data_IF_298920978199
#
_entry.id   IF_298920978199
#
_cell.length_a   1.000
_cell.length_b   1.000
_cell.length_c   1.000
_cell.angle_alpha   90.00
_cell.angle_beta   90.00
_cell.angle_gamma   90.00
#
_symmetry.space_group_name_H-M   'P 1'
#
loop_
_entity.id
_entity.type
_entity.pdbx_description
1 polymer ?
#
# COMPACT_ATOMS: atom_id res chain seq x y z
N UNK A 1 -6.83 -17.71 5.62
CA UNK A 1 -6.90 -16.64 6.22
C UNK A 1 -8.11 -15.79 5.91
N UNK A 2 -9.72 -15.72 6.19
CA UNK A 2 -10.68 -14.96 5.37
C UNK A 2 -11.39 -13.81 6.34
N UNK A 3 -12.14 -13.38 5.43
CA UNK A 3 -12.93 -11.85 6.19
C UNK A 3 -13.18 -11.97 7.64
N UNK A 4 -14.15 -13.27 7.71
CA UNK A 4 -14.85 -13.57 8.82
C UNK A 4 -13.78 -13.69 10.04
N UNK A 5 -12.84 -14.17 9.84
CA UNK A 5 -11.95 -14.25 10.50
C UNK A 5 -10.84 -12.79 11.35
N UNK A 6 -10.56 -12.00 9.86
CA UNK A 6 -10.00 -10.94 10.40
C UNK A 6 -10.96 -9.67 11.47
N UNK A 7 -12.59 -9.88 10.57
CA UNK A 7 -13.26 -9.02 11.86
C UNK A 7 -13.34 -9.54 13.08
N UNK A 8 -13.65 -11.03 13.40
CA UNK A 8 -13.85 -11.41 14.44
C UNK A 8 -12.58 -11.14 15.45
N UNK A 9 -11.49 -11.36 14.74
CA UNK A 9 -9.98 -11.05 15.48
C UNK A 9 -9.94 -8.94 15.58
N UNK A 10 -10.83 -8.30 15.57
CA UNK A 10 -10.79 -6.84 15.37
C UNK A 10 -9.55 -6.21 14.50
N UNK A 11 -8.84 -6.70 13.63
CA UNK A 11 -8.14 -6.32 12.78
C UNK A 11 -8.67 -5.81 11.59
N UNK A 12 -9.95 -5.67 11.10
CA UNK A 12 -10.83 -5.57 10.12
C UNK A 12 -12.28 -5.27 10.38
N UNK A 13 -12.92 -3.83 10.29
CA UNK A 13 -14.27 -3.48 10.12
C UNK A 13 -15.12 -3.33 9.04
N UNK A 14 -16.45 -3.58 9.27
CA UNK A 14 -17.13 -2.96 8.14
C UNK A 14 -17.38 -1.76 8.44
N UNK A 15 -18.00 -0.71 7.30
CA UNK A 15 -18.31 0.66 7.02
C UNK A 15 -18.69 0.88 6.23
N UNK A 16 -19.25 1.96 5.86
CA UNK A 16 -20.06 2.98 5.15
C UNK A 16 -18.74 4.03 4.53
N UNK A 17 -17.99 3.98 3.57
CA UNK A 17 -17.41 5.03 2.59
C UNK A 17 -17.63 5.49 1.25
N UNK A 18 -17.43 7.10 1.69
CA UNK A 18 -18.00 7.77 0.42
C UNK A 18 -17.03 8.08 -1.06
N UNK A 19 -17.66 7.85 -2.11
CA UNK A 19 -16.80 7.83 -3.36
C UNK A 19 -15.62 9.02 -2.92
N UNK A 20 -15.97 10.08 -2.31
CA UNK A 20 -14.75 11.09 -1.97
C UNK A 20 -13.71 10.40 -1.19
N UNK A 21 -13.87 9.64 0.36
CA UNK A 21 -13.04 8.75 0.46
C UNK A 21 -12.20 8.16 0.11
N UNK A 22 -12.52 7.41 -1.38
CA UNK A 22 -11.83 6.22 -2.00
C UNK A 22 -10.88 7.23 -2.58
N UNK A 23 -11.49 8.24 -3.11
CA UNK A 23 -10.56 9.48 -3.83
C UNK A 23 -9.74 9.97 -3.47
N UNK A 24 -9.43 10.55 -2.09
CA UNK A 24 -8.44 10.97 -1.46
C UNK A 24 -7.75 9.80 -0.61
N UNK A 25 -7.98 8.74 -0.96
CA UNK A 25 -7.11 7.74 -0.55
C UNK A 25 -6.53 7.57 -1.95
N UNK A 26 -6.82 7.68 -2.88
CA UNK A 26 -6.20 7.86 -4.56
C UNK A 26 -5.29 9.06 -5.13
N UNK A 27 -6.06 10.13 -4.85
CA UNK A 27 -5.07 11.33 -4.66
C UNK A 27 -3.84 11.24 -3.99
N UNK A 28 -3.99 10.96 -2.45
CA UNK A 28 -2.56 10.87 -1.70
C UNK A 28 -1.85 9.52 -2.24
N UNK A 29 -2.44 8.52 -2.82
CA UNK A 29 -1.63 7.59 -3.38
C UNK A 29 -0.54 8.46 -4.27
N UNK A 30 -1.39 8.78 -5.73
CA UNK A 30 -0.71 9.60 -6.84
C UNK A 30 0.39 10.94 -6.44
N UNK A 31 -0.21 11.47 -4.69
CA UNK A 31 1.15 12.62 -4.51
C UNK A 31 1.84 11.78 -4.14
N UNK A 32 2.49 10.80 -3.22
CA UNK A 32 3.08 10.30 -3.11
C UNK A 32 3.72 9.23 -3.91
N UNK A 33 3.50 9.07 -5.04
CA UNK A 33 4.49 8.45 -6.11
C UNK A 33 5.25 9.96 -6.54
N UNK A 34 4.81 10.95 -7.23
CA UNK A 34 5.42 12.18 -7.42
C UNK A 34 6.36 12.41 -6.43
N UNK A 35 6.37 12.51 -5.11
CA UNK A 35 7.30 12.73 -4.20
C UNK A 35 8.31 11.79 -4.03
N UNK A 36 7.81 10.65 -3.96
CA UNK A 36 9.04 9.54 -3.93
C UNK A 36 10.25 9.69 -5.25
N UNK A 37 9.35 9.75 -6.84
CA UNK A 37 10.24 10.37 -7.81
C UNK A 37 11.57 11.38 -7.35
N UNK A 38 10.64 12.90 -7.02
CA UNK A 38 11.34 14.03 -6.64
C UNK A 38 12.36 13.27 -5.57
N UNK A 39 12.42 13.26 -4.85
CA UNK A 39 13.43 12.67 -3.59
C UNK A 39 14.54 11.22 -3.75
N UNK A 40 14.61 10.52 -4.86
CA UNK A 40 14.49 9.43 -4.71
C UNK A 40 16.25 9.11 -4.91
N UNK A 41 16.69 9.96 -5.59
CA UNK A 41 17.71 10.26 -5.98
C UNK A 41 18.77 10.73 -4.73
N UNK A 42 18.60 11.86 -3.93
CA UNK A 42 18.56 12.07 -2.96
C UNK A 42 19.06 11.09 -1.91
N UNK A 43 17.29 10.59 -1.87
CA UNK A 43 17.36 9.93 -0.62
C UNK A 43 16.53 8.46 -0.74
N UNK A 44 17.15 7.33 -0.96
CA UNK A 44 16.47 6.09 -1.73
C UNK A 44 15.90 5.59 -0.79
N UNK A 45 15.87 5.38 1.27
CA UNK A 45 15.22 5.01 1.74
C UNK A 45 13.96 5.82 2.04
N UNK A 46 13.65 6.98 2.17
CA UNK A 46 12.82 7.92 1.95
C UNK A 46 12.03 7.82 0.68
N UNK A 47 12.51 7.73 -0.49
CA UNK A 47 12.01 7.42 -1.58
C UNK A 47 11.10 5.94 -1.82
N UNK A 48 11.57 4.67 -1.32
CA UNK A 48 11.27 3.84 -0.97
C UNK A 48 9.99 3.80 -0.18
N UNK A 49 10.11 4.58 1.11
CA UNK A 49 9.28 4.56 2.00
C UNK A 49 7.78 4.89 2.02
N UNK A 50 7.93 6.02 0.94
CA UNK A 50 6.92 6.73 -0.27
C UNK A 50 6.19 5.93 -0.90
N UNK A 51 7.12 5.31 -1.45
CA UNK A 51 6.66 4.59 -2.93
C UNK A 51 5.80 3.41 -1.99
N UNK A 52 5.92 2.52 -1.19
CA UNK A 52 5.86 1.68 -0.18
C UNK A 52 4.06 2.19 0.48
N UNK A 53 3.98 3.74 0.72
CA UNK A 53 2.98 4.66 1.45
C UNK A 53 1.88 4.67 0.24
N UNK A 54 2.18 4.69 -0.96
CA UNK A 54 1.38 5.12 -2.32
C UNK A 54 0.82 3.55 -2.05
N UNK A 55 1.10 3.03 -2.26
CA UNK A 55 0.17 1.48 -2.57
C UNK A 55 -0.40 1.27 -1.03
N UNK A 56 0.35 1.66 -0.32
CA UNK A 56 -0.84 0.94 0.58
C UNK A 56 -1.63 1.97 0.79
N UNK A 57 -2.20 3.49 0.29
CA UNK A 57 -3.02 4.30 0.06
C UNK A 57 -3.92 3.41 -0.78
N UNK A 58 -3.24 2.86 -2.16
CA UNK A 58 -4.20 2.84 -3.18
C UNK A 58 -5.11 1.53 -2.63
N UNK A 59 -4.11 0.30 -1.64
CA UNK A 59 -4.52 -0.91 -0.82
C UNK A 59 -6.21 -0.50 -0.12
N UNK A 60 -5.39 1.04 1.17
CA UNK A 60 -7.16 1.43 1.03
C UNK A 60 -8.09 1.86 0.26
N UNK A 61 -7.77 2.35 -0.98
CA UNK A 61 -8.90 2.72 -1.20
C UNK A 61 -9.61 1.37 -1.70
N UNK A 62 -9.15 0.67 -2.13
CA UNK A 62 -9.75 -0.87 -2.68
C UNK A 62 -10.48 -1.11 -0.99
N UNK A 63 -10.21 -1.16 -0.07
CA UNK A 63 -10.62 -1.92 1.18
C UNK A 63 -11.98 -0.80 1.22
N UNK A 64 -12.09 0.55 1.05
CA UNK A 64 -13.13 1.28 1.24
C UNK A 64 -14.47 0.82 0.28
N UNK A 65 -13.85 0.48 -0.95
CA UNK A 65 -14.66 0.60 -2.36
C UNK A 65 -15.51 -1.18 -1.92
N UNK A 66 -14.96 -1.90 -0.99
CA UNK A 66 -15.24 -3.34 -1.01
C UNK A 66 -16.50 -2.81 0.80
N UNK A 67 -16.27 -1.63 1.56
CA UNK A 67 -16.97 -1.88 2.69
C UNK A 67 -16.57 -1.54 3.87
N UNK A 68 -14.89 -2.04 4.11
CA UNK A 68 -14.00 -2.57 5.04
C UNK A 68 -12.78 -1.52 5.17
N UNK A 69 -12.68 -1.45 6.38
CA UNK A 69 -11.41 -0.52 6.86
C UNK A 69 -10.62 -1.67 7.54
N UNK A 70 -8.95 -1.56 7.63
CA UNK A 70 -8.37 -2.34 8.81
C UNK A 70 -8.44 -1.31 10.11
N UNK A 71 -7.89 -2.34 10.89
CA UNK A 71 -8.47 -1.64 12.16
C UNK A 71 -7.36 -2.42 13.54
N UNK A 72 -6.78 -1.60 14.55
CA UNK A 72 -6.17 -2.07 15.73
C UNK A 72 -4.58 -1.87 15.44
N UNK A 73 -3.92 -2.37 15.81
CA UNK A 73 -2.08 -3.09 15.37
C UNK A 73 -2.17 -3.74 14.12
N UNK A 74 -1.17 -3.17 13.38
CA UNK A 74 -0.69 -4.37 12.19
C UNK A 74 -1.90 -3.67 11.10
N UNK A 75 -2.34 -2.49 11.00
CA UNK A 75 -3.53 -2.14 9.77
C UNK A 75 -3.26 -2.73 8.80
N UNK A 76 -1.27 -2.09 8.32
CA UNK A 76 -0.78 -2.04 7.01
C UNK A 76 -0.67 -3.96 6.97
N UNK A 77 -0.10 -4.72 7.89
CA UNK A 77 -0.31 -6.17 7.43
C UNK A 77 -1.96 -6.73 7.40
N UNK A 78 -2.84 -5.84 7.65
CA UNK A 78 -4.05 -6.38 7.33
C UNK A 78 -4.34 -5.90 6.34
N UNK A 79 -3.85 -4.71 5.93
CA UNK A 79 -4.01 -4.03 4.65
C UNK A 79 -4.05 -5.12 3.27
N UNK A 80 -2.49 -5.26 3.31
CA UNK A 80 -1.77 -6.43 2.46
C UNK A 80 -2.29 -7.57 2.21
N UNK A 81 -3.16 -8.26 3.31
CA UNK A 81 -3.76 -9.30 3.33
C UNK A 81 -4.94 -9.30 3.06
N UNK A 82 -5.78 -8.22 3.11
CA UNK A 82 -7.06 -7.99 1.82
C UNK A 82 -6.52 -7.69 1.04
N UNK A 83 -5.87 -6.95 0.16
CA UNK A 83 -5.64 -7.17 -1.01
C UNK A 83 -5.25 -8.40 -1.70
N UNK A 84 -4.65 -9.23 -1.17
CA UNK A 84 -4.16 -10.80 -1.48
C UNK A 84 -5.60 -11.31 -1.32
N UNK A 85 -6.75 -11.40 -0.67
CA UNK A 85 -7.99 -12.26 -0.79
C UNK A 85 -8.73 -11.36 -1.58
N UNK A 86 -8.81 -10.29 -1.96
CA UNK A 86 -9.31 -9.68 -3.12
C UNK A 86 -9.41 -9.83 -4.56
N UNK A 87 -7.87 -9.40 -4.67
CA UNK A 87 -7.67 -9.74 -6.09
C UNK A 87 -7.09 -10.91 -6.79
N UNK A 88 -5.95 -11.68 -5.36
CA UNK A 88 -5.22 -12.77 -5.79
C UNK A 88 -4.07 -13.25 -7.28
N UNK A 89 -4.24 -14.24 -7.56
CA UNK A 89 -3.75 -13.99 -9.29
C UNK A 89 -2.56 -13.30 -9.92
N UNK A 90 -2.60 -12.49 -10.41
CA UNK A 90 -1.63 -11.86 -10.77
C UNK A 90 -0.96 -10.75 -10.18
N UNK A 91 -1.74 -10.38 -8.94
CA UNK A 91 -1.46 -9.10 -7.49
C UNK A 91 -0.76 -9.76 -6.71
N UNK A 92 -0.38 -11.42 -7.10
CA UNK A 92 0.37 -12.13 -5.68
C UNK A 92 2.05 -11.51 -5.33
N UNK A 93 2.62 -11.75 -6.61
CA UNK A 93 3.83 -11.03 -6.40
C UNK A 93 4.27 -9.16 -5.76
N UNK A 94 3.38 -8.74 -6.17
CA UNK A 94 3.06 -6.85 -5.95
C UNK A 94 2.82 -7.23 -4.84
N UNK A 95 1.92 -8.00 -4.12
CA UNK A 95 1.72 -8.12 -2.58
C UNK A 95 2.75 -8.62 -1.43
N UNK A 96 3.43 -9.35 -2.18
CA UNK A 96 4.55 -10.08 -1.29
C UNK A 96 5.84 -9.12 -1.58
N UNK A 97 5.93 -8.36 -2.61
CA UNK A 97 6.86 -7.14 -2.88
C UNK A 97 6.49 -5.89 -1.66
N UNK A 98 4.86 -6.00 -1.55
CA UNK A 98 4.71 -4.43 -0.83
C UNK A 98 4.87 -5.20 0.59
N UNK A 99 4.80 -6.81 1.17
CA UNK A 99 5.02 -7.08 2.72
C UNK A 99 6.90 -7.07 2.97
N UNK A 100 7.42 -7.37 2.03
CA UNK A 100 8.45 -7.32 2.13
C UNK A 100 9.25 -5.56 2.39
N UNK A 101 8.49 -4.37 1.47
CA UNK A 101 8.75 -3.59 1.53
C UNK A 101 8.26 -2.99 2.88
N UNK A 102 7.66 -3.08 3.75
CA UNK A 102 6.65 -2.95 4.98
C UNK A 102 7.79 -3.24 6.30
N UNK A 103 8.22 -4.57 5.71
CA UNK A 103 9.51 -4.96 6.72
C UNK A 103 11.11 -4.12 6.64
N UNK A 104 11.22 -4.10 5.22
CA UNK A 104 12.42 -3.31 4.97
C UNK A 104 12.48 -1.65 5.75
N UNK A 105 11.07 -0.95 5.49
CA UNK A 105 10.90 0.23 5.59
C UNK A 105 10.90 0.29 6.99
N UNK A 106 10.41 -0.67 8.33
CA UNK A 106 10.27 -0.28 9.67
C UNK A 106 12.18 0.20 9.91
N UNK A 107 12.93 -0.91 9.10
CA UNK A 107 14.21 -0.71 9.46
C UNK A 107 14.97 0.27 9.05
N UNK A 108 14.20 0.81 7.72
CA UNK A 108 15.00 2.32 7.04
C UNK A 108 14.65 3.45 7.89
N UNK A 109 13.71 3.54 8.38
CA UNK A 109 12.88 4.61 9.41
C UNK A 109 13.64 4.33 10.71
N UNK A 110 13.87 3.43 11.65
CA UNK A 110 14.06 3.01 12.74
C UNK A 110 15.50 2.43 13.18
N UNK A 111 16.37 2.34 12.68
CA UNK A 111 17.39 1.23 12.66
C UNK A 111 18.64 1.81 11.90
N UNK A 112 18.40 1.61 10.21
CA UNK A 112 19.79 1.78 9.95
C UNK A 112 19.00 2.38 8.87
N UNK A 113 20.12 3.53 8.38
CA UNK A 113 20.06 4.47 7.39
C UNK A 113 20.93 4.02 5.86
N UNK A 114 20.45 4.05 5.10
CA UNK A 114 20.85 3.54 3.80
C UNK A 114 20.88 2.02 3.22
N UNK A 115 19.92 1.54 3.77
CA UNK A 115 19.62 -0.04 3.42
C UNK A 115 18.91 0.24 2.25
N UNK A 116 18.61 1.10 1.63
CA UNK A 116 17.70 1.03 -0.18
C UNK A 116 18.81 1.32 -0.72
N UNK A 117 19.11 0.76 -1.35
CA UNK A 117 19.92 0.75 -2.83
C UNK A 117 18.95 2.08 -3.65
N UNK A 118 19.41 2.68 -5.04
CA UNK A 118 19.22 3.49 -5.74
C UNK A 118 18.27 2.32 -6.91
N UNK A 119 18.69 1.14 -7.25
CA UNK A 119 17.64 0.18 -7.93
C UNK A 119 16.64 -0.39 -7.45
N UNK A 120 16.49 -0.51 -6.26
CA UNK A 120 15.23 -0.74 -5.54
C UNK A 120 14.82 0.22 -5.13
N UNK A 121 15.18 1.54 -4.60
CA UNK A 121 14.02 2.69 -4.59
C UNK A 121 13.59 2.96 -6.31
N UNK A 122 14.13 2.70 -7.16
CA UNK A 122 13.57 2.73 -8.21
C UNK A 122 12.69 1.59 -8.73
N UNK A 123 13.06 0.84 -8.59
CA UNK A 123 11.63 -0.79 -9.01
C UNK A 123 10.82 -0.51 -8.03
N UNK A 124 10.83 -0.33 -7.07
CA UNK A 124 9.45 0.44 -5.44
C UNK A 124 8.73 1.16 -6.24
N UNK A 125 9.36 2.23 -6.35
CA UNK A 125 8.52 3.64 -7.22
C UNK A 125 7.33 2.92 -8.32
N UNK A 126 8.24 2.13 -9.56
CA UNK A 126 7.70 1.70 -10.78
C UNK A 126 6.57 0.96 -10.28
N UNK A 127 7.09 -0.16 -9.23
CA UNK A 127 5.62 -0.86 -9.03
C UNK A 127 4.44 -0.56 -8.53
N UNK A 128 5.01 0.61 -7.32
CA UNK A 128 3.88 1.45 -7.25
C UNK A 128 3.07 2.46 -8.06
N UNK A 129 3.61 2.85 -9.21
CA UNK A 129 2.89 3.70 -10.12
C UNK A 129 2.03 2.73 -11.06
N UNK A 130 2.43 1.14 -11.23
CA UNK A 130 1.58 0.08 -11.67
C UNK A 130 0.87 -0.58 -11.18
N UNK A 131 0.37 -0.75 -9.90
CA UNK A 131 -0.31 -1.00 -8.73
C UNK A 131 -1.44 0.10 -8.50
N UNK A 132 -1.05 1.67 -8.23
CA UNK A 132 -1.69 2.59 -8.20
C UNK A 132 -2.53 2.43 -9.33
N UNK A 133 -2.21 2.52 -10.69
CA UNK A 133 -2.92 2.57 -11.52
C UNK A 133 -3.88 1.58 -11.89
N UNK A 134 -3.64 0.26 -11.53
CA UNK A 134 -4.04 -0.82 -11.62
C UNK A 134 -5.19 -0.96 -10.73
N UNK A 135 -5.15 -0.40 -9.39
CA UNK A 135 -6.27 -0.28 -8.53
C UNK A 135 -6.91 1.05 -9.27
N UNK A 136 -6.85 1.89 -9.62
CA UNK A 136 -7.69 3.49 -10.02
C UNK A 136 -8.59 2.79 -11.00
N UNK A 137 -8.09 1.63 -12.24
CA UNK A 137 -8.87 1.29 -13.33
C UNK A 137 -10.01 0.54 -12.76
N UNK A 138 -9.30 -0.55 -11.73
CA UNK A 138 -10.77 -0.96 -10.62
C UNK A 138 -11.71 -0.55 -10.27
N UNK A 139 -11.43 0.55 -9.48
CA UNK A 139 -12.38 1.71 -9.19
C UNK A 139 -12.79 2.71 -9.53
N UNK A 140 -12.79 2.52 -11.19
CA UNK A 140 -13.52 3.19 -12.38
C UNK A 140 -14.59 3.51 -12.06
N UNK A 141 -15.56 3.92 -11.79
CA UNK A 141 -17.25 3.59 -12.34
C UNK A 141 -17.62 2.77 -13.83
#
# INVERSE_FOLDING_TARGET
MNYSELIKNKRMKVGNFSEEQIQNCLDLAKRDIRTAKKIVDENCDWGYTIAYNAMLQAARALMFSKGYRATGEGQHTTTIQFVRMTLGGEFTSTVEFMDGMRRKRHRTVYDIPGLVSSKEAKEAIGTAEEFVNAISQILRP
#
